data_IF_253379913695
#
_entry.id   IF_253379913695
#
_cell.length_a   1.000
_cell.length_b   1.000
_cell.length_c   1.000
_cell.angle_alpha   90.00
_cell.angle_beta   90.00
_cell.angle_gamma   90.00
#
_symmetry.space_group_name_H-M   'P 1'
#
loop_
_entity.id
_entity.type
_entity.pdbx_description
1 polymer ?
#
# COMPACT_ATOMS: atom_id res chain seq x y z
N UNK A 1 -20.26 22.45 35.27
CA UNK A 1 -19.00 22.88 35.13
C UNK A 1 -18.94 23.52 33.35
N UNK A 2 -18.08 24.03 33.20
CA UNK A 2 -17.57 24.68 31.57
C UNK A 2 -16.05 24.66 31.42
N UNK A 3 -15.62 24.03 30.59
CA UNK A 3 -13.97 23.66 29.70
C UNK A 3 -13.95 24.24 28.51
N UNK A 4 -12.52 24.40 28.32
CA UNK A 4 -12.36 24.60 26.90
C UNK A 4 -11.30 24.59 26.60
N UNK A 5 -10.66 23.88 25.16
CA UNK A 5 -9.33 24.39 24.61
C UNK A 5 -9.35 24.70 22.86
N UNK A 6 -8.15 25.40 23.19
CA UNK A 6 -7.52 25.67 21.57
C UNK A 6 -6.64 25.28 21.30
N UNK A 7 -6.62 24.02 19.86
CA UNK A 7 -5.88 23.26 19.49
C UNK A 7 -4.89 24.25 18.15
N UNK A 8 -3.97 24.38 17.95
CA UNK A 8 -3.64 25.10 16.50
C UNK A 8 -2.20 24.55 16.12
N UNK A 9 -1.89 24.23 15.06
CA UNK A 9 -0.68 23.47 14.28
C UNK A 9 -0.06 25.07 14.03
N UNK A 10 1.61 24.76 13.52
CA UNK A 10 2.45 25.81 13.70
C UNK A 10 2.31 25.99 12.32
N UNK A 11 2.15 25.20 11.09
CA UNK A 11 1.80 25.56 10.08
C UNK A 11 0.96 25.65 9.45
N UNK A 12 0.12 26.50 8.84
CA UNK A 12 -0.82 27.53 8.16
C UNK A 12 -1.55 26.12 7.36
N UNK A 13 -1.32 25.04 6.53
CA UNK A 13 -1.59 24.30 5.75
C UNK A 13 -1.80 23.05 6.61
N UNK A 14 -1.45 22.58 7.56
CA UNK A 14 -1.57 21.60 8.61
C UNK A 14 -3.69 21.52 8.98
N UNK A 15 -3.51 20.60 9.29
CA UNK A 15 -5.06 20.63 9.51
C UNK A 15 -5.16 19.74 10.85
N UNK A 16 -5.93 19.44 12.27
CA UNK A 16 -5.96 19.09 13.21
C UNK A 16 -6.83 17.64 13.23
N UNK A 17 -6.13 16.08 13.46
CA UNK A 17 -7.22 15.18 13.60
C UNK A 17 -7.04 14.75 14.96
N UNK A 18 -8.28 14.61 15.13
CA UNK A 18 -8.47 14.02 16.58
C UNK A 18 -9.39 12.89 17.20
N UNK A 19 -8.38 11.90 17.87
CA UNK A 19 -9.01 10.98 18.17
C UNK A 19 -10.46 11.07 20.07
N UNK A 20 -10.94 10.65 19.81
CA UNK A 20 -11.84 11.53 20.75
C UNK A 20 -12.45 9.63 21.29
N UNK A 21 -12.26 9.46 22.95
CA UNK A 21 -12.75 8.66 23.84
C UNK A 21 -13.67 9.12 25.07
N UNK A 22 -15.18 8.96 24.72
CA UNK A 22 -15.97 9.78 25.94
C UNK A 22 -16.35 8.19 26.36
N UNK A 23 -16.66 8.77 27.87
CA UNK A 23 -17.50 8.24 29.16
C UNK A 23 -18.13 8.89 30.15
N UNK A 24 -19.15 10.32 29.36
CA UNK A 24 -20.13 11.06 30.15
C UNK A 24 -21.48 10.58 29.78
N UNK A 25 -21.95 11.81 30.72
CA UNK A 25 -23.29 11.64 30.87
C UNK A 25 -24.08 11.88 29.59
N UNK A 26 -25.26 10.96 29.20
CA UNK A 26 -25.38 11.31 27.68
C UNK A 26 -26.75 12.41 27.52
N UNK A 27 -27.37 12.82 28.84
CA UNK A 27 -28.64 13.67 28.39
C UNK A 27 -28.14 15.20 28.26
N UNK A 28 -27.02 15.44 29.23
CA UNK A 28 -26.75 16.23 30.39
C UNK A 28 -25.18 16.95 30.31
N UNK A 29 -24.10 16.05 30.12
CA UNK A 29 -22.56 16.24 29.73
C UNK A 29 -22.70 16.06 27.85
N UNK A 30 -21.83 17.08 27.36
CA UNK A 30 -21.03 17.25 25.90
C UNK A 30 -20.05 17.85 25.71
N UNK A 31 -19.45 16.68 25.39
CA UNK A 31 -17.92 17.25 24.32
C UNK A 31 -18.35 18.04 22.85
N UNK A 32 -18.12 18.58 22.73
CA UNK A 32 -18.39 19.39 21.13
C UNK A 32 -17.01 20.14 21.09
N UNK A 33 -16.65 19.38 19.65
CA UNK A 33 -15.44 20.11 18.75
C UNK A 33 -15.98 21.13 17.30
N UNK A 34 -14.96 22.43 17.04
CA UNK A 34 -15.69 23.22 16.15
C UNK A 34 -14.29 23.28 15.42
N UNK A 35 -14.72 23.80 14.33
CA UNK A 35 -13.42 23.65 12.93
C UNK A 35 -12.97 25.21 12.72
N UNK A 36 -12.05 25.61 13.94
CA UNK A 36 -11.54 26.99 14.19
C UNK A 36 -11.55 27.53 15.54
N UNK A 37 -10.96 29.00 15.82
CA UNK A 37 -10.26 29.30 17.00
C UNK A 37 -11.44 29.18 18.19
N UNK A 38 -12.51 29.77 17.69
CA UNK A 38 -13.33 29.75 18.68
C UNK A 38 -14.88 29.02 18.56
N UNK A 39 -15.76 29.32 19.76
CA UNK A 39 -17.35 28.46 19.32
C UNK A 39 -18.05 29.04 18.33
N UNK A 40 -17.75 30.31 17.91
CA UNK A 40 -18.92 30.62 16.55
C UNK A 40 -18.36 30.21 15.02
N UNK A 41 -17.31 28.90 15.11
CA UNK A 41 -16.71 28.55 14.14
C UNK A 41 -17.58 27.57 13.70
N UNK A 42 -18.20 26.83 12.68
CA UNK A 42 -18.71 25.64 12.46
C UNK A 42 -18.82 24.39 13.46
N UNK A 43 -19.55 24.02 14.13
CA UNK A 43 -19.21 22.60 14.78
C UNK A 43 -19.12 21.08 14.12
N UNK A 44 -18.34 20.78 14.53
CA UNK A 44 -17.85 19.35 14.14
C UNK A 44 -18.40 18.06 14.15
N UNK A 45 -18.80 18.52 15.63
CA UNK A 45 -19.81 17.31 16.20
C UNK A 45 -19.68 17.79 17.51
N UNK A 46 -20.84 17.32 18.16
CA UNK A 46 -20.93 17.08 19.36
C UNK A 46 -21.16 15.35 20.13
N UNK A 47 -20.21 15.27 20.95
CA UNK A 47 -20.38 13.90 21.64
C UNK A 47 -21.05 13.61 23.16
N UNK A 48 -21.52 13.05 23.36
CA UNK A 48 -22.43 12.40 24.82
C UNK A 48 -22.77 11.00 24.68
N UNK A 49 -21.97 10.39 25.98
CA UNK A 49 -22.42 8.83 26.23
C UNK A 49 -20.58 8.41 26.01
N UNK A 50 -20.83 6.94 26.17
CA UNK A 50 -19.62 6.53 25.64
C UNK A 50 -19.23 6.14 24.15
N UNK A 51 -18.31 6.52 24.04
CA UNK A 51 -17.82 6.56 22.40
C UNK A 51 -16.15 6.03 22.34
N UNK A 52 -15.60 5.32 21.68
CA UNK A 52 -13.97 5.33 21.95
C UNK A 52 -13.89 5.17 19.80
N UNK A 53 -12.78 5.94 19.86
CA UNK A 53 -11.74 5.72 18.85
C UNK A 53 -12.60 6.72 17.77
N UNK A 54 -13.58 7.71 17.77
CA UNK A 54 -14.05 8.77 16.63
C UNK A 54 -13.10 9.67 16.33
N UNK A 55 -12.93 9.87 15.03
CA UNK A 55 -12.18 10.71 14.48
C UNK A 55 -12.40 11.74 14.06
N UNK A 56 -11.97 12.76 14.27
CA UNK A 56 -12.51 13.99 13.64
C UNK A 56 -11.07 15.31 12.96
N UNK A 57 -11.76 15.55 12.20
CA UNK A 57 -10.68 16.25 11.16
C UNK A 57 -11.20 18.10 11.10
N UNK A 58 -10.32 18.80 11.71
CA UNK A 58 -10.61 20.22 10.97
C UNK A 58 -10.50 20.62 9.49
N UNK A 59 -11.01 21.51 8.46
CA UNK A 59 -10.34 22.09 8.22
C UNK A 59 -8.86 22.98 7.71
N UNK A 60 -9.07 23.51 8.59
CA UNK A 60 -7.79 24.16 8.84
C UNK A 60 -6.43 24.15 10.15
N UNK A 61 -5.50 25.08 10.70
CA UNK A 61 -4.93 24.51 11.51
C UNK A 61 -5.45 24.64 12.81
N UNK A 62 -6.94 25.43 12.82
CA UNK A 62 -7.21 25.31 14.39
C UNK A 62 -7.97 24.55 14.58
N UNK A 63 -8.44 24.26 15.59
CA UNK A 63 -9.31 23.70 16.21
C UNK A 63 -10.11 24.20 17.98
N UNK A 64 -11.26 24.25 18.26
CA UNK A 64 -11.85 24.62 19.51
C UNK A 64 -12.38 23.60 20.11
N UNK A 65 -12.15 23.11 21.24
CA UNK A 65 -12.79 21.98 22.04
C UNK A 65 -13.76 22.64 23.50
N UNK A 66 -15.08 21.56 23.51
CA UNK A 66 -15.88 22.49 24.47
C UNK A 66 -16.64 21.56 25.26
N UNK A 67 -16.22 21.41 26.87
CA UNK A 67 -16.55 20.39 27.48
C UNK A 67 -17.99 21.51 28.32
N UNK A 68 -19.00 20.61 28.22
CA UNK A 68 -19.97 21.15 29.64
C UNK A 68 -20.69 19.80 30.00
N UNK A 69 -20.82 19.72 31.63
CA UNK A 69 -21.12 19.30 32.28
C UNK A 69 -22.30 20.01 33.24
N UNK A 70 -23.04 19.51 33.76
CA UNK A 70 -23.92 19.71 35.10
C UNK A 70 -23.17 19.65 36.43
N UNK A 71 -24.08 19.76 37.62
CA UNK A 71 -23.80 18.88 38.98
C UNK A 71 -24.24 17.93 39.57
N UNK A 72 -24.66 17.44 38.10
CA UNK A 72 -25.12 15.87 38.24
C UNK A 72 -24.11 14.55 38.15
N UNK A 73 -24.67 14.06 37.69
CA UNK A 73 -24.01 12.26 37.17
C UNK A 73 -22.63 12.62 36.58
N UNK A 74 -21.74 11.76 37.45
CA UNK A 74 -20.52 11.66 37.21
C UNK A 74 -19.91 10.64 36.50
N UNK A 75 -19.11 10.72 35.84
CA UNK A 75 -18.68 9.56 34.85
C UNK A 75 -17.17 9.66 34.52
N UNK A 76 -16.48 8.63 34.04
CA UNK A 76 -15.31 9.02 33.73
C UNK A 76 -14.64 9.87 33.39
N UNK A 77 -15.43 10.67 32.04
CA UNK A 77 -15.01 11.94 31.82
C UNK A 77 -14.85 11.55 30.09
N UNK A 78 -13.65 12.42 29.49
CA UNK A 78 -13.20 12.28 28.50
C UNK A 78 -11.51 12.48 28.11
N UNK A 79 -10.69 11.48 26.91
CA UNK A 79 -9.72 11.61 26.92
C UNK A 79 -9.87 12.06 25.20
N UNK A 80 -9.12 12.91 25.02
CA UNK A 80 -8.55 13.37 23.45
C UNK A 80 -6.85 13.54 23.22
N UNK A 81 -6.85 12.62 21.90
CA UNK A 81 -5.51 12.65 21.36
C UNK A 81 -5.47 13.54 20.52
N UNK A 82 -4.87 14.65 19.81
CA UNK A 82 -4.86 15.06 18.51
C UNK A 82 -3.42 14.84 17.85
N UNK A 83 -3.03 15.34 16.28
CA UNK A 83 -2.19 15.40 15.75
C UNK A 83 -2.19 16.30 14.77
N UNK A 84 -0.72 16.95 14.08
CA UNK A 84 -1.50 17.36 13.22
C UNK A 84 -1.28 16.57 11.84
N UNK A 85 -1.68 16.51 10.82
CA UNK A 85 -2.04 15.83 9.41
C UNK A 85 -1.46 17.02 8.21
N UNK A 86 -0.85 17.07 7.51
CA UNK A 86 0.26 17.53 6.78
C UNK A 86 -0.80 16.70 5.12
N UNK A 87 -1.88 17.42 4.64
CA UNK A 87 -2.60 17.04 3.57
C UNK A 87 -1.70 17.38 2.25
N UNK A 88 -0.43 18.04 2.00
CA UNK A 88 0.39 18.62 1.10
C UNK A 88 1.32 17.47 1.07
N UNK A 89 2.08 16.81 1.97
CA UNK A 89 3.01 16.01 1.70
C UNK A 89 2.84 15.02 0.49
N UNK A 90 1.75 14.08 0.37
CA UNK A 90 1.28 13.35 -0.18
C UNK A 90 1.36 13.78 -1.82
N UNK A 91 1.02 14.60 -2.29
CA UNK A 91 0.75 15.38 -3.43
C UNK A 91 2.41 15.66 -3.71
N UNK A 92 2.83 16.56 -2.99
CA UNK A 92 4.42 17.06 -3.68
C UNK A 92 5.06 15.57 -3.56
N UNK A 93 4.94 14.48 -2.96
CA UNK A 93 5.74 13.54 -2.86
C UNK A 93 5.44 12.26 -3.85
N UNK A 94 4.19 12.37 -4.87
CA UNK A 94 3.32 11.83 -6.04
C UNK A 94 4.53 13.05 -7.07
N UNK A 95 4.86 14.38 -7.17
CA UNK A 95 4.83 15.33 -8.02
C UNK A 95 6.64 14.97 -8.14
N UNK A 96 7.52 14.60 -6.66
CA UNK A 96 8.53 14.40 -6.60
C UNK A 96 9.16 13.17 -7.14
N UNK A 97 8.55 12.03 -6.99
CA UNK A 97 8.27 10.87 -7.90
C UNK A 97 8.27 10.75 -9.00
N UNK A 98 7.19 11.35 -9.61
CA UNK A 98 7.23 11.41 -11.10
C UNK A 98 8.18 11.94 -11.85
N UNK A 99 8.53 13.47 -11.18
CA UNK A 99 9.64 14.21 -11.78
C UNK A 99 11.48 13.23 -11.80
N UNK A 100 11.36 12.33 -10.67
CA UNK A 100 12.35 11.72 -10.42
C UNK A 100 12.73 10.85 -11.68
N UNK A 101 11.61 10.26 -11.56
CA UNK A 101 11.59 8.79 -12.61
C UNK A 101 12.02 9.80 -14.65
N UNK A 102 11.15 10.97 -14.60
CA UNK A 102 11.14 11.43 -16.09
C UNK A 102 12.60 11.92 -15.86
N UNK A 103 13.45 12.52 -14.96
CA UNK A 103 14.97 12.84 -15.08
C UNK A 103 15.77 11.90 -15.25
N UNK A 104 15.59 10.77 -14.80
CA UNK A 104 15.82 9.57 -15.36
C UNK A 104 16.03 8.46 -15.97
N UNK A 105 14.49 8.65 -16.95
CA UNK A 105 14.25 8.62 -18.31
C UNK A 105 15.32 9.55 -19.16
N UNK A 106 15.02 10.65 -18.78
CA UNK A 106 15.29 11.44 -20.16
C UNK A 106 17.21 11.19 -19.83
N UNK A 107 17.94 11.33 -19.07
CA UNK A 107 19.32 10.94 -18.74
C UNK A 107 19.64 9.94 -19.59
N UNK A 108 19.22 8.57 -18.97
CA UNK A 108 18.99 7.67 -19.65
C UNK A 108 19.57 8.13 -21.34
N UNK A 109 17.88 8.00 -21.88
CA UNK A 109 18.08 9.11 -23.57
C UNK A 109 18.75 9.50 -23.77
N UNK A 110 19.59 10.66 -23.24
CA UNK A 110 20.89 11.14 -23.43
C UNK A 110 22.11 10.86 -23.47
N UNK A 111 22.42 9.57 -22.18
CA UNK A 111 23.56 8.78 -22.22
C UNK A 111 23.27 8.15 -23.91
N UNK A 112 22.16 7.49 -23.96
CA UNK A 112 22.32 6.48 -25.13
C UNK A 112 22.20 6.98 -26.46
N UNK A 113 21.84 8.81 -26.55
CA UNK A 113 22.36 9.21 -28.06
C UNK A 113 23.68 10.11 -27.31
N UNK A 114 24.36 10.31 -26.53
CA UNK A 114 25.79 10.49 -26.56
C UNK A 114 26.31 9.51 -26.86
N UNK A 115 26.58 8.25 -26.23
CA UNK A 115 26.65 7.05 -26.91
C UNK A 115 26.16 6.09 -27.37
N UNK A 116 25.27 6.66 -28.56
CA UNK A 116 24.98 6.35 -29.72
C UNK A 116 25.04 6.86 -31.06
N UNK A 117 26.11 8.10 -31.06
CA UNK A 117 26.68 7.91 -32.21
C UNK A 117 28.32 7.64 -32.04
N UNK A 118 28.41 6.89 -31.59
CA UNK A 118 29.72 5.80 -32.03
C UNK A 118 28.81 4.07 -32.63
N UNK A 119 28.69 4.24 -33.45
CA UNK A 119 28.92 2.57 -34.26
C UNK A 119 28.77 3.26 -35.95
N UNK A 120 29.94 3.45 -36.08
CA UNK A 120 29.98 3.33 -38.05
C UNK A 120 28.99 2.91 -39.02
N UNK A 121 28.53 3.63 -40.10
CA UNK A 121 28.05 2.56 -41.16
C UNK A 121 29.66 2.08 -42.04
N UNK A 122 30.51 0.87 -41.44
CA UNK A 122 30.79 0.44 -41.91
C UNK A 122 29.97 -0.30 -43.26
N UNK A 123 30.55 0.50 -45.05
CA UNK A 123 30.32 -0.09 -45.74
C UNK A 123 30.36 -1.27 -46.21
N UNK A 124 29.75 -2.31 -46.17
CA UNK A 124 30.31 -3.64 -46.81
C UNK A 124 30.64 -3.99 -47.97
N UNK A 125 31.83 -3.20 -48.83
CA UNK A 125 32.72 -3.67 -49.60
C UNK A 125 32.15 -4.91 -50.41
N UNK A 126 31.90 -4.58 -51.69
CA UNK A 126 31.02 -5.70 -52.16
C UNK A 126 32.09 -6.36 -52.88
N UNK A 127 32.09 -7.33 -52.37
CA UNK A 127 33.59 -9.30 -53.04
C UNK A 127 32.37 -9.28 -54.58
N UNK A 128 33.51 -8.80 -55.38
CA UNK A 128 32.85 -9.91 -56.44
C UNK A 128 33.15 -11.29 -56.84
N UNK A 129 32.89 -12.37 -56.93
CA UNK A 129 33.24 -13.23 -57.20
C UNK A 129 33.99 -13.32 -58.41
N UNK A 130 35.20 -13.95 -58.13
CA UNK A 130 36.16 -14.50 -59.60
C UNK A 130 35.82 -16.00 -59.87
N UNK A 131 35.09 -15.68 -61.23
CA UNK A 131 34.79 -17.11 -61.84
C UNK A 131 36.33 -18.14 -62.51
N UNK A 132 36.76 -18.61 -62.14
CA UNK A 132 37.37 -19.51 -63.52
C UNK A 132 38.47 -20.35 -62.33
N UNK A 133 39.16 -21.73 -62.41
CA UNK A 133 38.60 -22.62 -63.36
C UNK A 133 38.96 -24.23 -63.07
N UNK A 134 38.53 -24.99 -62.90
CA UNK A 134 39.00 -26.50 -62.76
C UNK A 134 39.19 -27.03 -61.39
N UNK A 135 38.28 -28.16 -60.43
CA UNK A 135 38.60 -29.61 -61.70
C UNK A 135 37.43 -30.32 -60.50
N UNK A 136 36.56 -30.95 -61.33
CA UNK A 136 35.21 -31.89 -60.67
C UNK A 136 35.36 -33.13 -59.56
N UNK A 137 34.25 -33.55 -59.36
CA UNK A 137 33.83 -34.40 -57.94
C UNK A 137 34.19 -35.54 -58.35
N UNK A 138 35.14 -36.52 -57.54
CA UNK A 138 35.23 -38.27 -57.83
C UNK A 138 33.88 -38.90 -56.73
N UNK A 139 33.55 -39.58 -57.09
CA UNK A 139 32.25 -40.28 -56.07
C UNK A 139 32.75 -41.46 -55.22
N UNK A 140 32.27 -41.82 -54.62
CA UNK A 140 31.36 -43.36 -53.95
C UNK A 140 30.91 -43.73 -52.85
N UNK A 141 30.06 -44.41 -52.85
CA UNK A 141 29.20 -44.49 -51.64
C UNK A 141 29.48 -46.23 -51.02
N UNK A 142 28.57 -46.66 -49.81
CA UNK A 142 28.28 -47.46 -49.86
C UNK A 142 26.90 -47.24 -48.84
N UNK A 143 25.87 -47.97 -48.94
CA UNK A 143 24.18 -47.93 -48.48
C UNK A 143 24.33 -48.87 -46.68
N UNK A 144 23.59 -48.52 -45.70
CA UNK A 144 22.84 -50.19 -45.59
C UNK A 144 21.14 -49.94 -45.64
N UNK A 145 20.84 -51.43 -46.33
CA UNK A 145 19.14 -50.99 -46.89
C UNK A 145 18.65 -51.37 -45.57
N UNK A 146 17.39 -50.49 -45.58
CA UNK A 146 15.77 -51.36 -45.25
C UNK A 146 14.82 -50.54 -45.83
N UNK A 147 14.03 -51.21 -46.72
CA UNK A 147 13.17 -50.68 -47.39
C UNK A 147 11.73 -50.96 -46.42
N UNK A 148 11.01 -50.14 -46.25
CA UNK A 148 9.65 -50.50 -46.31
C UNK A 148 9.08 -49.60 -47.02
N UNK A 149 7.96 -49.71 -47.80
CA UNK A 149 7.36 -49.00 -48.76
C UNK A 149 5.87 -48.62 -48.33
N UNK A 150 5.38 -47.68 -48.21
CA UNK A 150 3.85 -47.58 -47.64
C UNK A 150 2.86 -46.81 -48.62
N UNK A 151 2.21 -47.31 -49.58
CA UNK A 151 1.76 -47.28 -50.83
C UNK A 151 0.34 -45.73 -49.68
N UNK A 152 0.22 -45.14 -50.86
CA UNK A 152 -1.13 -43.79 -50.61
C UNK A 152 -2.10 -44.97 -50.90
N UNK A 153 -3.14 -44.65 -49.86
CA UNK A 153 -4.64 -45.11 -50.24
C UNK A 153 -5.34 -46.10 -48.96
N UNK A 154 -4.71 -46.32 -48.40
CA UNK A 154 -6.10 -46.81 -47.10
C UNK A 154 -6.39 -45.90 -46.10
N UNK A 155 -7.78 -46.13 -45.60
CA UNK A 155 -8.15 -45.52 -44.66
C UNK A 155 -8.06 -46.52 -43.24
N UNK A 156 -7.13 -45.63 -42.43
CA UNK A 156 -7.47 -45.65 -41.13
C UNK A 156 -7.89 -45.71 -40.12
N UNK A 157 -8.85 -46.52 -39.25
CA UNK A 157 -10.28 -45.45 -38.36
C UNK A 157 -9.33 -44.98 -37.06
N UNK A 158 -10.16 -44.03 -36.22
CA UNK A 158 -9.21 -43.78 -34.97
C UNK A 158 -8.91 -44.65 -34.17
N UNK A 159 -8.21 -44.20 -33.20
CA UNK A 159 -7.93 -45.12 -31.81
C UNK A 159 -9.15 -45.17 -31.53
N UNK A 160 -9.17 -46.69 -30.46
CA UNK A 160 -10.64 -46.62 -29.39
C UNK A 160 -9.96 -45.97 -28.18
N UNK A 161 -10.82 -45.58 -27.62
CA UNK A 161 -11.15 -44.52 -26.20
C UNK A 161 -10.92 -45.82 -25.08
N UNK A 162 -9.56 -46.22 -24.55
CA UNK A 162 -9.31 -46.47 -22.94
C UNK A 162 -8.22 -46.34 -22.24
N UNK A 163 -6.63 -45.37 -23.12
CA UNK A 163 -5.87 -45.35 -22.61
C UNK A 163 -5.31 -44.11 -22.03
N UNK A 164 -6.28 -43.27 -21.38
CA UNK A 164 -6.00 -42.16 -20.65
C UNK A 164 -6.25 -42.04 -19.11
N UNK A 165 -6.37 -43.12 -18.20
CA UNK A 165 -6.84 -43.35 -16.88
C UNK A 165 -6.04 -44.00 -16.32
N UNK A 166 -5.09 -44.46 -16.25
CA UNK A 166 -3.62 -45.18 -15.57
C UNK A 166 -2.77 -43.95 -14.96
N UNK A 167 -2.30 -43.28 -15.88
CA UNK A 167 -1.54 -42.42 -15.45
C UNK A 167 -1.65 -41.27 -15.02
N UNK A 168 -2.87 -40.93 -14.85
CA UNK A 168 -3.37 -39.95 -13.74
C UNK A 168 -3.75 -40.16 -12.28
N UNK A 169 -3.68 -41.49 -12.37
CA UNK A 169 -3.80 -41.64 -10.03
C UNK A 169 -2.12 -42.02 -10.04
N UNK A 170 -1.16 -41.69 -10.49
CA UNK A 170 0.08 -42.00 -10.14
C UNK A 170 0.73 -40.47 -9.47
N UNK A 171 0.27 -39.15 -9.76
CA UNK A 171 0.38 -37.95 -9.46
C UNK A 171 -0.28 -37.41 -8.37
N UNK A 172 -1.38 -38.21 -7.97
CA UNK A 172 -2.10 -37.54 -6.65
C UNK A 172 -1.63 -37.88 -5.37
N UNK A 173 -0.70 -38.55 -5.00
CA UNK A 173 -0.43 -39.67 -4.35
C UNK A 173 0.48 -39.32 -3.37
N UNK A 174 1.52 -38.23 -3.69
CA UNK A 174 2.42 -37.54 -3.17
C UNK A 174 2.60 -36.26 -2.68
N UNK A 175 1.36 -35.71 -2.27
CA UNK A 175 1.43 -34.57 -1.74
C UNK A 175 0.50 -34.53 -0.33
N UNK A 176 0.87 -35.58 0.78
CA UNK A 176 0.40 -36.10 2.32
C UNK A 176 0.74 -36.46 2.88
N UNK A 177 2.35 -35.81 3.39
CA UNK A 177 3.39 -36.01 4.43
C UNK A 177 4.27 -34.83 4.69
N UNK A 178 3.69 -34.18 5.77
CA UNK A 178 4.96 -33.61 5.82
C UNK A 178 4.45 -32.49 7.20
N UNK A 179 3.87 -32.62 8.94
CA UNK A 179 3.66 -31.98 9.72
C UNK A 179 4.83 -31.21 10.25
N UNK A 180 4.22 -30.61 11.14
CA UNK A 180 4.96 -29.08 12.30
C UNK A 180 4.47 -27.78 12.87
N UNK A 181 4.06 -28.01 13.94
CA UNK A 181 3.78 -27.00 14.25
C UNK A 181 4.07 -26.13 15.21
N UNK A 182 4.68 -24.97 15.61
CA UNK A 182 4.79 -24.06 16.16
C UNK A 182 7.04 -23.69 16.22
N UNK A 183 7.15 -22.31 17.31
CA UNK A 183 6.39 -21.16 17.33
C UNK A 183 7.20 -19.72 16.79
N UNK A 184 6.60 -18.58 16.22
CA UNK A 184 7.52 -18.21 15.74
C UNK A 184 6.83 -16.57 16.91
N UNK A 185 7.64 -15.76 17.52
CA UNK A 185 8.26 -14.57 17.70
C UNK A 185 7.23 -13.22 17.01
N UNK A 186 6.77 -12.64 18.12
CA UNK A 186 6.01 -11.63 17.25
C UNK A 186 6.89 -10.34 17.51
N UNK A 187 8.17 -10.60 16.50
CA UNK A 187 8.34 -8.80 16.49
C UNK A 187 8.05 -8.20 15.54
N UNK A 188 7.25 -7.41 15.83
CA UNK A 188 7.42 -6.35 14.68
C UNK A 188 7.18 -5.44 15.23
N UNK A 189 8.33 -4.23 15.60
CA UNK A 189 8.80 -2.84 16.10
C UNK A 189 7.68 -1.74 16.24
N UNK A 190 7.43 -1.56 17.35
CA UNK A 190 6.50 -0.34 17.55
C UNK A 190 8.04 0.91 18.11
N UNK A 191 8.42 1.21 16.47
CA UNK A 191 9.42 2.40 16.27
C UNK A 191 8.44 3.91 16.44
N UNK A 192 8.59 4.62 16.65
CA UNK A 192 7.90 6.11 16.23
C UNK A 192 6.63 6.12 17.02
N UNK A 193 6.61 6.61 17.79
CA UNK A 193 5.70 7.35 19.06
C UNK A 193 6.03 8.50 18.48
N UNK A 194 4.50 8.92 17.49
CA UNK A 194 5.36 10.23 17.01
C UNK A 194 5.44 11.36 18.16
N UNK A 195 6.07 12.40 17.86
CA UNK A 195 6.05 13.82 19.16
C UNK A 195 4.65 14.36 19.29
N UNK A 196 3.91 13.98 18.47
CA UNK A 196 2.46 15.32 18.72
C UNK A 196 1.42 14.83 18.99
N UNK A 197 1.37 13.55 19.69
CA UNK A 197 0.15 13.05 20.80
C UNK A 197 -0.03 14.02 21.96
N UNK A 198 0.02 15.45 22.34
CA UNK A 198 -0.54 15.97 23.14
C UNK A 198 -2.13 15.24 23.69
N UNK A 199 -2.28 14.82 25.13
CA UNK A 199 -3.63 14.58 25.61
C UNK A 199 -4.21 15.19 26.48
N UNK A 200 -5.62 15.98 25.88
CA UNK A 200 -6.60 16.28 26.52
C UNK A 200 -7.43 15.57 27.46
N UNK A 201 -7.61 16.14 28.48
CA UNK A 201 -8.41 15.00 29.84
C UNK A 201 -9.25 15.83 30.74
N UNK A 202 -10.25 15.44 31.38
CA UNK A 202 -11.18 16.14 32.55
C UNK A 202 -10.55 15.26 33.31
N UNK A 203 -10.21 15.69 34.44
CA UNK A 203 -9.87 15.04 35.97
C UNK A 203 -11.84 15.27 36.54
N UNK A 204 -11.92 13.77 37.09
CA UNK A 204 -13.22 13.83 37.85
C UNK A 204 -13.02 15.21 39.28
N UNK A 205 -14.22 15.89 39.45
CA UNK A 205 -13.84 16.75 40.46
C UNK A 205 -13.78 15.71 41.87
N UNK A 206 -13.07 16.07 42.98
CA UNK A 206 -12.54 15.76 44.24
C UNK A 206 -13.81 15.73 45.00
N UNK A 207 -13.81 14.32 45.39
CA UNK A 207 -14.97 14.41 46.25
C UNK A 207 -15.00 14.73 47.95
N UNK A 208 -15.14 16.46 48.24
CA UNK A 208 -15.51 16.26 49.25
C UNK A 208 -16.43 16.13 50.02
N UNK A 209 -16.59 15.05 50.77
CA UNK A 209 -17.73 14.38 51.89
C UNK A 209 -17.72 15.29 52.81
N UNK A 210 -18.32 16.31 52.91
CA UNK A 210 -18.83 17.35 54.40
C UNK A 210 -19.51 15.98 55.30
N UNK A 211 -18.98 15.63 56.35
CA UNK A 211 -19.46 14.45 57.19
C UNK A 211 -19.98 15.64 57.96
N UNK A 212 -21.65 15.74 57.98
CA UNK A 212 -22.25 16.03 59.19
C UNK A 212 -22.53 14.70 60.50
#
# INVERSE_FOLDING_TARGET
MFQSWSIETEDSLNVVEVMIDTDIETCCDSLELFDGPNSEADSLGIFRGTYSGNKVTSSGRQMYVVFRSDSSVQRRGFRLAYKQVDEKKVIWMIVGIVLAVLITILSVCLILFLCGVCKSKDQVASIRPNYGQHQQPVWMIPRPQNHVQVVPGQFVPPPTYQDVTYQNQQAMDMQDMDRGVRPGTADMAMSNVSRDNIMVNSLPPRQHYERT
#
